data_IF_259798322732
#
_entry.id   IF_259798322732
#
_cell.length_a   1.000
_cell.length_b   1.000
_cell.length_c   1.000
_cell.angle_alpha   90.00
_cell.angle_beta   90.00
_cell.angle_gamma   90.00
#
_symmetry.space_group_name_H-M   'P 1'
#
loop_
_entity.id
_entity.type
_entity.pdbx_description
1 polymer ?
#
# COMPACT_ATOMS: atom_id res chain seq x y z
N UNK A 1 3.11 -2.97 1.35
CA UNK A 1 2.65 -4.51 1.08
C UNK A 1 2.74 -5.44 2.25
N UNK A 2 3.92 -4.99 2.60
CA UNK A 2 4.53 -6.10 3.44
C UNK A 2 3.49 -5.52 5.17
N UNK A 3 3.80 -4.60 5.25
CA UNK A 3 2.89 -4.05 6.49
C UNK A 3 1.35 -4.25 6.44
N UNK A 4 0.53 -4.92 5.73
CA UNK A 4 -0.88 -4.88 5.82
C UNK A 4 -0.91 -6.22 6.06
N UNK A 5 0.17 -6.83 5.19
CA UNK A 5 -0.15 -8.35 5.43
C UNK A 5 0.54 -9.03 6.77
N UNK A 6 0.98 -8.54 7.04
CA UNK A 6 2.12 -8.53 8.70
C UNK A 6 0.62 -8.11 9.74
N UNK A 7 0.35 -7.13 9.39
CA UNK A 7 -1.54 -6.61 10.29
C UNK A 7 -2.55 -7.62 10.34
N UNK A 8 -2.62 -8.48 8.66
CA UNK A 8 -3.67 -9.27 9.12
C UNK A 8 -3.37 -10.41 9.39
N UNK A 9 -1.71 -10.88 9.70
CA UNK A 9 -1.39 -12.46 10.02
C UNK A 9 -1.28 -11.70 11.65
N UNK A 10 -1.00 -11.08 12.17
CA UNK A 10 -0.84 -10.71 13.37
C UNK A 10 -2.11 -10.41 14.38
N UNK A 11 -3.08 -10.07 13.37
CA UNK A 11 -4.51 -9.71 13.98
C UNK A 11 -5.29 -10.78 14.97
N UNK A 12 -4.70 -12.18 15.09
CA UNK A 12 -5.45 -13.17 15.64
C UNK A 12 -6.92 -13.06 15.60
N UNK A 13 -7.31 -12.85 14.24
CA UNK A 13 -8.85 -13.16 13.78
C UNK A 13 -9.28 -14.81 13.73
N UNK A 14 -9.84 -14.98 13.99
CA UNK A 14 -10.56 -16.34 14.22
C UNK A 14 -10.60 -16.68 12.82
N UNK A 15 -11.15 -15.85 12.15
CA UNK A 15 -11.88 -15.95 10.34
C UNK A 15 -10.64 -16.14 9.40
N UNK A 16 -9.51 -15.72 10.13
CA UNK A 16 -8.10 -16.41 9.17
C UNK A 16 -7.20 -17.69 9.52
N UNK A 17 -7.30 -18.07 7.98
CA UNK A 17 -6.41 -19.24 8.73
C UNK A 17 -5.09 -19.07 7.83
N UNK A 18 -5.10 -18.53 6.67
CA UNK A 18 -3.80 -18.30 6.21
C UNK A 18 -4.04 -16.58 5.41
N UNK A 19 -2.61 -15.76 5.65
CA UNK A 19 -2.23 -14.74 4.68
C UNK A 19 -1.05 -15.56 3.74
N UNK A 20 -1.14 -14.97 2.56
CA UNK A 20 -0.06 -15.05 1.63
C UNK A 20 -0.26 -13.93 0.08
N UNK A 21 0.93 -14.59 -0.46
CA UNK A 21 0.68 -13.33 -2.02
C UNK A 21 0.46 -14.56 -3.23
N UNK A 22 -0.37 -13.76 -3.84
CA UNK A 22 -0.47 -14.33 -4.95
C UNK A 22 -0.15 -13.06 -5.93
N UNK A 23 0.19 -13.37 -7.56
CA UNK A 23 0.33 -13.14 -8.41
C UNK A 23 -1.05 -12.71 -9.39
N UNK A 24 -0.83 -11.02 -9.88
CA UNK A 24 -1.68 -10.58 -10.60
C UNK A 24 -1.55 -10.69 -12.22
N UNK A 25 0.00 -10.00 -12.38
CA UNK A 25 0.49 -9.85 -12.95
C UNK A 25 1.94 -10.15 -13.38
N UNK A 26 3.01 -9.81 -14.69
CA UNK A 26 4.70 -9.54 -14.51
C UNK A 26 4.91 -8.74 -13.35
N UNK A 27 5.48 -9.23 -11.95
CA UNK A 27 6.22 -8.52 -11.18
C UNK A 27 4.69 -8.23 -10.17
N UNK A 28 3.89 -7.90 -10.21
CA UNK A 28 2.74 -7.64 -9.67
C UNK A 28 1.72 -8.82 -8.45
N UNK A 29 2.51 -8.60 -7.21
CA UNK A 29 1.88 -9.20 -6.49
C UNK A 29 0.98 -8.45 -5.64
N UNK A 30 0.24 -9.15 -5.02
CA UNK A 30 -1.14 -8.82 -3.88
C UNK A 30 -1.25 -9.61 -3.21
N UNK A 31 -2.54 -9.77 -1.63
CA UNK A 31 -2.62 -10.78 -0.73
C UNK A 31 -3.70 -11.39 -0.82
N UNK A 32 -3.10 -12.32 -0.87
CA UNK A 32 -4.81 -13.16 -0.52
C UNK A 32 -4.66 -13.75 0.68
N UNK A 33 -6.02 -14.33 1.22
CA UNK A 33 -6.31 -14.26 2.98
C UNK A 33 -7.47 -15.73 2.70
N UNK A 34 -7.04 -16.57 3.34
CA UNK A 34 -7.51 -17.78 3.09
C UNK A 34 -8.36 -17.77 4.65
N UNK A 35 -9.69 -17.61 4.24
CA UNK A 35 -10.34 -18.06 5.82
C UNK A 35 -10.70 -19.44 6.18
N UNK A 36 -10.71 -19.28 7.50
CA UNK A 36 -10.94 -20.75 8.38
C UNK A 36 -12.89 -21.91 7.88
N UNK A 37 -13.37 -21.26 6.64
CA UNK A 37 -14.41 -21.74 6.22
C UNK A 37 -14.11 -22.09 4.70
N UNK A 38 -12.83 -21.82 4.36
CA UNK A 38 -12.68 -22.19 3.17
C UNK A 38 -12.45 -21.09 2.21
N UNK A 39 -12.57 -20.00 2.43
CA UNK A 39 -13.06 -18.95 1.36
C UNK A 39 -11.79 -18.16 1.28
N UNK A 40 -11.74 -18.02 -0.30
CA UNK A 40 -10.44 -17.17 -0.24
C UNK A 40 -10.65 -15.82 -0.95
N UNK A 41 -10.33 -14.54 -0.27
CA UNK A 41 -10.49 -13.76 -0.61
C UNK A 41 -9.09 -13.14 -1.27
N UNK A 42 -8.82 -12.21 -2.26
CA UNK A 42 -8.00 -11.54 -3.28
C UNK A 42 -8.47 -9.95 -3.24
N UNK A 43 -7.37 -9.69 -2.03
CA UNK A 43 -7.14 -8.09 -1.99
C UNK A 43 -6.11 -7.64 -2.84
N UNK A 44 -6.74 -6.39 -4.07
CA UNK A 44 -6.13 -5.97 -4.99
C UNK A 44 -6.08 -4.39 -4.45
N UNK A 45 -5.04 -4.18 -4.35
CA UNK A 45 -4.64 -3.20 -3.35
C UNK A 45 -3.80 -1.85 -4.57
N UNK A 46 -4.34 -1.50 -5.02
CA UNK A 46 -4.30 -0.47 -6.01
C UNK A 46 -3.77 1.24 -5.67
N UNK A 47 -2.32 1.18 -5.61
CA UNK A 47 -1.93 2.08 -5.20
C UNK A 47 -1.88 3.35 -5.76
N UNK A 48 -3.63 3.86 -5.41
CA UNK A 48 -3.77 5.21 -6.18
C UNK A 48 -2.63 6.83 -5.95
N UNK A 49 -1.84 6.62 -4.96
CA UNK A 49 -0.72 7.52 -4.97
C UNK A 49 0.20 7.47 -6.14
N UNK A 50 0.12 9.04 -6.96
CA UNK A 50 1.42 8.74 -7.90
C UNK A 50 2.68 8.04 -7.45
N UNK A 51 3.68 7.49 -8.16
CA UNK A 51 4.91 7.08 -8.30
C UNK A 51 5.87 7.84 -7.07
N UNK A 52 5.29 8.92 -7.18
CA UNK A 52 6.24 10.21 -6.04
C UNK A 52 5.32 10.39 -5.24
N UNK A 53 4.92 9.95 -4.20
CA UNK A 53 4.56 9.64 -2.68
C UNK A 53 5.52 10.77 -2.53
N UNK A 54 5.07 11.61 -0.88
CA UNK A 54 6.23 12.51 -0.56
C UNK A 54 7.36 11.59 0.18
N UNK A 55 8.54 12.62 -0.74
CA UNK A 55 9.98 11.86 -0.15
C UNK A 55 10.21 12.79 1.04
N UNK A 56 10.20 12.17 2.20
CA UNK A 56 10.42 13.14 3.34
C UNK A 56 11.80 12.49 3.73
N UNK A 57 12.44 11.89 2.88
CA UNK A 57 14.39 11.84 2.96
C UNK A 57 15.16 13.56 2.36
N UNK A 58 14.51 13.86 2.06
CA UNK A 58 14.41 15.36 0.82
C UNK A 58 13.39 16.84 2.08
N UNK A 59 14.20 17.52 1.94
CA UNK A 59 13.72 18.93 2.71
C UNK A 59 12.44 19.47 1.70
N UNK A 60 11.24 19.43 1.53
CA UNK A 60 10.10 19.99 0.86
C UNK A 60 10.41 21.23 0.25
N UNK A 61 10.30 21.57 -0.78
CA UNK A 61 10.85 23.35 -1.83
C UNK A 61 9.73 23.92 -0.96
N UNK A 62 9.64 24.59 -0.45
CA UNK A 62 9.45 25.95 -0.03
C UNK A 62 9.03 26.76 -1.15
N UNK A 63 8.07 26.61 -1.67
CA UNK A 63 8.47 27.71 -3.04
C UNK A 63 7.52 28.78 -2.96
N UNK A 64 8.08 29.49 -2.23
CA UNK A 64 7.05 31.42 -1.89
C UNK A 64 7.32 31.98 -3.49
N UNK A 65 5.86 32.70 -3.52
CA UNK A 65 5.70 33.71 -4.90
C UNK A 65 6.89 34.74 -4.33
N UNK A 66 7.94 34.81 -5.52
CA UNK A 66 8.79 35.95 -5.80
C UNK A 66 7.59 37.36 -5.72
N UNK A 67 7.71 38.41 -4.97
CA UNK A 67 6.81 39.63 -5.47
C UNK A 67 7.42 39.85 -6.76
N UNK A 68 7.07 39.72 -8.00
CA UNK A 68 7.22 40.47 -8.95
C UNK A 68 7.69 41.85 -9.14
N UNK A 69 8.56 42.35 -9.01
CA UNK A 69 8.80 43.65 -9.24
C UNK A 69 8.64 44.39 -10.13
N UNK A 70 7.52 45.19 -10.82
CA UNK A 70 7.54 45.39 -11.85
C UNK A 70 7.56 47.38 -11.51
N UNK A 71 8.74 48.04 -11.22
CA UNK A 71 9.12 49.28 -11.48
C UNK A 71 10.04 49.77 -11.49
#
# INVERSE_FOLDING_TARGET
>A
MDHVRDLLAGSGHPGIAKVDLYKIDSGVRDIEVTCADGRVIRLNITRMSPPVGDNFSEPEPVVTKADVQNA
#
